data_IF_850572379803
#
_entry.id   IF_850572379803
#
_cell.length_a   1.000
_cell.length_b   1.000
_cell.length_c   1.000
_cell.angle_alpha   90.00
_cell.angle_beta   90.00
_cell.angle_gamma   90.00
#
_symmetry.space_group_name_H-M   'P 1'
#
loop_
_entity.id
_entity.type
_entity.pdbx_description
1 polymer ?
#
# COMPACT_ATOMS: atom_id res chain seq x y z
N UNK A 1 -58.83 55.30 -12.23
CA UNK A 1 -58.52 54.38 -13.49
C UNK A 1 -57.99 53.40 -12.98
N UNK A 2 -58.11 52.07 -12.82
CA UNK A 2 -57.43 50.45 -13.12
C UNK A 2 -55.96 50.63 -12.29
N UNK A 3 -55.71 49.94 -11.31
CA UNK A 3 -55.39 48.66 -10.89
C UNK A 3 -53.99 48.08 -11.16
N UNK A 4 -53.06 47.89 -10.47
CA UNK A 4 -52.77 46.29 -9.82
C UNK A 4 -51.45 46.63 -9.08
N UNK A 5 -51.13 45.88 -7.70
CA UNK A 5 -50.68 45.07 -7.14
C UNK A 5 -50.39 43.61 -7.48
N UNK A 6 -49.18 42.94 -7.32
CA UNK A 6 -47.57 43.60 -7.08
C UNK A 6 -46.68 42.33 -8.28
N UNK A 7 -45.17 42.31 -8.90
CA UNK A 7 -44.81 41.14 -9.39
C UNK A 7 -43.77 40.97 -9.15
N UNK A 8 -43.89 39.73 -8.03
CA UNK A 8 -42.92 39.14 -7.38
C UNK A 8 -41.39 38.98 -7.66
N UNK A 9 -40.97 38.99 -6.08
CA UNK A 9 -39.55 38.56 -6.09
C UNK A 9 -38.47 38.00 -7.12
N UNK A 10 -38.08 38.75 -7.97
CA UNK A 10 -36.83 38.32 -8.54
C UNK A 10 -35.58 38.05 -7.86
N UNK A 11 -35.88 37.05 -7.15
CA UNK A 11 -34.49 36.13 -6.86
C UNK A 11 -33.95 35.89 -7.93
N UNK A 12 -32.82 36.57 -7.97
CA UNK A 12 -31.54 36.04 -9.19
C UNK A 12 -31.19 34.75 -8.10
N UNK A 13 -31.91 33.47 -8.68
CA UNK A 13 -31.09 32.43 -8.41
C UNK A 13 -29.85 32.61 -9.46
N UNK A 14 -28.70 32.71 -8.78
CA UNK A 14 -27.69 32.99 -8.75
C UNK A 14 -27.45 31.11 -8.45
N UNK A 15 -27.72 30.51 -9.57
CA UNK A 15 -27.65 29.12 -9.58
C UNK A 15 -25.95 29.14 -9.59
N UNK A 16 -26.20 28.90 -7.98
CA UNK A 16 -24.45 27.76 -7.54
C UNK A 16 -25.19 26.70 -8.38
N UNK A 17 -24.53 26.28 -9.33
CA UNK A 17 -23.78 25.31 -9.42
C UNK A 17 -22.67 25.04 -8.71
N UNK A 18 -23.25 24.85 -7.17
CA UNK A 18 -21.71 24.10 -6.73
C UNK A 18 -22.28 22.38 -7.67
N UNK A 19 -20.97 22.37 -8.44
CA UNK A 19 -20.37 21.38 -9.10
C UNK A 19 -20.17 20.90 -8.15
N UNK A 20 -20.56 19.88 -7.56
CA UNK A 20 -20.26 18.68 -6.30
C UNK A 20 -19.11 18.21 -7.01
N UNK A 21 -17.85 18.60 -7.09
CA UNK A 21 -16.62 17.74 -6.85
C UNK A 21 -16.82 16.34 -6.44
N UNK A 22 -17.12 15.99 -7.28
CA UNK A 22 -16.94 14.42 -6.38
C UNK A 22 -15.49 15.07 -5.84
N UNK A 23 -15.96 14.33 -3.70
CA UNK A 23 -15.35 14.42 -3.26
C UNK A 23 -14.31 13.16 -3.53
N UNK A 24 -12.90 13.32 -4.20
CA UNK A 24 -12.13 12.81 -4.72
C UNK A 24 -12.11 11.57 -3.48
N UNK A 25 -12.50 10.53 -2.84
CA UNK A 25 -12.66 9.55 -2.26
C UNK A 25 -11.13 9.98 -1.64
N UNK A 26 -10.81 10.41 -0.66
CA UNK A 26 -9.64 10.57 -0.33
C UNK A 26 -8.90 9.03 0.20
N UNK A 27 -7.90 8.65 -0.93
CA UNK A 27 -6.85 7.84 -0.96
C UNK A 27 -6.92 7.03 0.56
N UNK A 28 -7.58 6.57 0.86
CA UNK A 28 -7.49 5.80 2.54
C UNK A 28 -6.07 5.05 2.85
N UNK A 29 -5.18 5.59 3.16
CA UNK A 29 -4.00 4.89 3.56
C UNK A 29 -4.28 4.20 4.93
N UNK A 30 -3.89 3.04 4.99
CA UNK A 30 -3.50 1.81 5.71
C UNK A 30 -2.71 2.01 6.75
N UNK A 31 -2.47 2.36 8.01
CA UNK A 31 -1.07 2.33 9.12
C UNK A 31 -0.90 1.01 9.36
N UNK A 32 1.07 0.92 9.62
CA UNK A 32 1.31 -0.48 9.36
C UNK A 32 2.16 -0.49 10.81
N UNK A 33 1.92 -1.15 12.05
CA UNK A 33 2.66 -0.77 13.28
C UNK A 33 2.94 -2.36 13.82
N UNK A 34 2.26 -2.78 13.06
CA UNK A 34 2.77 -4.37 13.96
C UNK A 34 3.41 -5.31 12.79
N UNK A 35 4.30 -6.63 12.75
CA UNK A 35 4.49 -7.51 12.02
C UNK A 35 3.11 -8.58 11.39
N UNK A 36 2.34 -8.39 11.87
CA UNK A 36 1.14 -9.12 11.45
C UNK A 36 0.25 -8.02 10.67
N UNK A 37 0.07 -6.67 10.82
CA UNK A 37 -0.67 -5.51 10.32
C UNK A 37 0.35 -5.87 8.60
N UNK A 38 1.70 -6.16 8.27
CA UNK A 38 2.24 -5.95 7.37
C UNK A 38 2.53 -7.16 7.05
N UNK A 39 2.16 -8.44 7.49
CA UNK A 39 2.00 -9.32 6.53
C UNK A 39 0.28 -9.65 6.39
N UNK A 40 -0.67 -8.46 6.75
CA UNK A 40 -1.79 -8.63 6.57
C UNK A 40 -2.35 -7.87 5.15
N UNK A 41 -1.13 -6.95 4.42
CA UNK A 41 -0.84 -6.53 2.96
C UNK A 41 -1.65 -7.54 2.11
N UNK A 42 -1.24 -8.99 2.28
CA UNK A 42 -1.48 -10.02 1.48
C UNK A 42 -2.90 -10.43 0.85
N UNK A 43 -3.44 -9.61 2.18
CA UNK A 43 -5.58 -9.40 1.89
C UNK A 43 -5.69 -8.53 0.85
N UNK A 44 -5.27 -7.56 1.06
CA UNK A 44 -5.66 -6.35 0.09
C UNK A 44 -4.23 -5.82 -0.66
N UNK A 45 -3.93 -6.49 -1.97
CA UNK A 45 -2.58 -6.40 -2.81
C UNK A 45 -2.85 -5.02 -3.69
N UNK A 46 -3.69 -3.86 -3.17
CA UNK A 46 -4.18 -2.81 -4.26
C UNK A 46 -3.87 -1.96 -3.27
N UNK A 47 -4.34 -1.61 -1.76
CA UNK A 47 -4.19 -0.63 -0.76
C UNK A 47 -3.11 0.16 -0.85
N UNK A 48 -3.23 1.05 -0.25
CA UNK A 48 -1.65 1.72 0.18
C UNK A 48 -1.42 1.96 1.37
N UNK A 49 -0.25 1.80 2.06
CA UNK A 49 0.28 1.61 2.71
C UNK A 49 1.19 2.20 3.79
N UNK A 50 1.28 2.22 4.46
CA UNK A 50 2.92 3.55 5.30
C UNK A 50 2.73 2.97 6.72
N UNK A 51 4.12 2.86 7.08
CA UNK A 51 4.46 2.57 8.10
C UNK A 51 4.49 3.93 9.73
N UNK A 52 4.17 3.31 10.42
CA UNK A 52 3.62 4.54 11.53
C UNK A 52 5.01 4.08 12.91
N UNK A 53 5.96 2.62 12.68
CA UNK A 53 7.02 2.64 13.90
C UNK A 53 7.93 1.91 13.04
N UNK A 54 9.02 1.71 13.27
CA UNK A 54 9.91 0.35 13.03
C UNK A 54 8.87 -0.77 13.50
N UNK A 55 9.52 -1.89 12.61
CA UNK A 55 8.97 -2.85 13.07
C UNK A 55 10.22 -4.03 13.03
N UNK A 56 9.96 -4.91 14.09
CA UNK A 56 10.89 -5.87 14.64
C UNK A 56 10.21 -7.41 14.14
N UNK A 57 10.86 -8.46 13.39
CA UNK A 57 10.36 -9.78 12.30
C UNK A 57 10.55 -10.42 13.42
N UNK A 58 11.36 -10.40 14.43
CA UNK A 58 12.34 -11.25 15.25
C UNK A 58 11.15 -12.49 15.58
N UNK A 59 11.43 -13.75 15.63
CA UNK A 59 10.25 -14.73 15.91
C UNK A 59 8.99 -14.83 15.58
N UNK A 60 8.65 -13.77 14.40
CA UNK A 60 7.78 -14.00 13.10
C UNK A 60 7.61 -14.88 12.28
N UNK A 61 6.85 -15.97 11.94
CA UNK A 61 7.37 -16.87 11.14
C UNK A 61 6.50 -15.60 9.79
N UNK A 62 7.76 -15.71 8.82
CA UNK A 62 7.57 -14.54 7.75
C UNK A 62 7.42 -15.50 6.72
N UNK A 63 6.27 -15.07 5.82
CA UNK A 63 6.30 -15.59 4.23
C UNK A 63 5.96 -14.38 3.13
N UNK A 64 6.37 -14.90 2.65
CA UNK A 64 6.68 -13.38 1.68
C UNK A 64 5.13 -12.76 1.38
N UNK A 65 4.59 -11.54 1.32
CA UNK A 65 3.75 -11.02 0.90
C UNK A 65 2.74 -11.24 -0.72
N UNK A 66 1.43 -12.07 -0.33
CA UNK A 66 0.94 -12.15 -1.85
C UNK A 66 1.59 -13.20 -2.56
N UNK A 67 0.23 -13.84 -3.27
CA UNK A 67 0.78 -14.94 -4.27
C UNK A 67 0.51 -14.36 -5.76
N UNK A 68 -0.29 -13.38 -5.66
CA UNK A 68 -0.23 -12.18 -6.85
C UNK A 68 0.57 -11.08 -7.21
N UNK A 69 0.75 -10.38 -7.63
CA UNK A 69 1.78 -9.10 -7.46
C UNK A 69 1.32 -7.69 -6.46
N UNK A 70 1.63 -7.42 -5.70
CA UNK A 70 1.62 -6.04 -5.12
C UNK A 70 1.69 -5.16 -5.93
N UNK A 71 0.15 -4.17 -6.20
CA UNK A 71 -0.02 -3.38 -7.19
C UNK A 71 -0.23 -2.13 -6.52
N UNK A 72 -0.25 -1.86 -4.74
CA UNK A 72 -0.73 -0.52 -3.70
C UNK A 72 0.63 0.07 -4.18
N UNK A 73 0.81 1.07 -2.85
CA UNK A 73 1.98 1.75 -2.64
C UNK A 73 2.02 1.12 -1.05
N UNK A 74 3.99 0.82 -1.16
CA UNK A 74 4.16 0.80 0.55
C UNK A 74 5.25 1.93 0.65
N UNK A 75 4.65 2.90 1.44
CA UNK A 75 5.57 3.63 2.18
C UNK A 75 6.16 3.35 3.54
N UNK A 76 7.86 3.27 3.52
CA UNK A 76 8.52 3.07 4.50
C UNK A 76 8.39 4.18 5.89
N UNK A 77 8.01 5.39 4.64
CA UNK A 77 7.70 6.66 6.28
C UNK A 77 9.11 7.14 6.77
N UNK A 78 10.27 6.41 6.65
CA UNK A 78 11.61 6.97 7.50
C UNK A 78 11.58 5.68 8.85
N UNK A 79 10.90 4.66 8.60
CA UNK A 79 11.17 3.50 9.54
C UNK A 79 11.62 2.44 8.96
N UNK A 80 11.62 1.87 10.19
CA UNK A 80 12.64 0.41 9.73
C UNK A 80 11.88 -1.15 9.65
N UNK A 81 11.93 -1.84 8.91
CA UNK A 81 11.85 -3.27 9.10
C UNK A 81 13.14 -3.73 9.22
N UNK A 82 13.02 -4.55 10.41
CA UNK A 82 14.05 -5.21 11.09
C UNK A 82 14.02 -6.94 11.19
N UNK A 83 15.25 -7.46 11.04
CA UNK A 83 15.00 -9.04 11.42
C UNK A 83 14.58 -10.19 10.78
N UNK A 84 14.08 -9.94 9.44
CA UNK A 84 13.49 -10.94 8.38
C UNK A 84 13.93 -11.83 8.49
N UNK A 85 13.49 -12.88 8.64
CA UNK A 85 14.23 -14.19 8.46
C UNK A 85 12.77 -15.43 7.59
N UNK A 86 13.37 -15.70 6.17
CA UNK A 86 12.42 -15.90 5.56
C UNK A 86 12.82 -16.86 4.82
N UNK A 87 12.41 -18.07 4.82
CA UNK A 87 12.59 -19.58 3.94
C UNK A 87 11.84 -19.67 2.83
N UNK A 88 12.68 -20.01 1.49
CA UNK A 88 11.77 -19.85 0.33
C UNK A 88 11.79 -21.59 -0.20
N UNK A 89 10.97 -22.03 -0.53
CA UNK A 89 10.96 -23.33 -1.11
C UNK A 89 10.08 -23.37 -2.22
N UNK A 90 10.42 -24.44 -3.10
CA UNK A 90 10.01 -25.01 -4.37
C UNK A 90 9.10 -23.75 -5.49
N UNK A 91 10.94 -22.88 -5.76
CA UNK A 91 10.55 -21.85 -6.83
C UNK A 91 9.43 -20.56 -6.75
N UNK A 92 9.20 -20.45 -4.96
CA UNK A 92 9.15 -19.25 -4.23
C UNK A 92 9.95 -18.01 -4.50
N UNK A 93 9.66 -17.08 -4.84
CA UNK A 93 10.53 -15.29 -5.13
C UNK A 93 10.56 -15.27 -3.75
N UNK A 94 11.79 -14.95 -3.15
CA UNK A 94 11.72 -15.02 -1.62
C UNK A 94 11.84 -13.30 -1.39
N UNK A 95 11.71 -13.02 -0.29
CA UNK A 95 12.00 -11.15 0.45
C UNK A 95 10.84 -10.83 0.98
N UNK A 96 10.54 -9.67 1.27
CA UNK A 96 8.87 -8.92 1.75
C UNK A 96 8.04 -9.02 0.77
N UNK A 97 8.41 -9.20 -0.71
CA UNK A 97 6.72 -9.22 -1.56
C UNK A 97 7.50 -10.49 -2.40
N UNK A 98 6.69 -11.30 -2.88
CA UNK A 98 6.80 -12.40 -3.89
C UNK A 98 6.79 -11.47 -5.14
N UNK A 99 6.45 -10.74 -5.50
CA UNK A 99 6.31 -9.69 -6.77
C UNK A 99 5.77 -8.41 -6.68
N UNK A 100 6.24 -7.55 -7.33
CA UNK A 100 5.48 -6.22 -7.15
C UNK A 100 5.70 -5.49 -8.18
N UNK A 101 4.08 -5.24 -8.81
CA UNK A 101 4.45 -3.86 -9.80
C UNK A 101 3.65 -3.02 -9.53
N UNK A 102 3.56 -2.67 -8.08
CA UNK A 102 3.39 -1.18 -6.99
C UNK A 102 4.66 -0.43 -6.86
N UNK A 103 4.28 0.21 -6.17
CA UNK A 103 5.16 1.23 -5.61
C UNK A 103 5.40 1.14 -4.21
N UNK A 104 6.98 0.58 -4.14
CA UNK A 104 7.78 0.38 -2.50
C UNK A 104 8.84 1.46 -2.63
N UNK A 105 8.49 2.36 -1.78
CA UNK A 105 9.40 3.84 -1.03
C UNK A 105 9.95 4.17 0.01
N UNK A 106 10.71 4.66 0.14
CA UNK A 106 11.11 5.22 1.94
C UNK A 106 11.08 3.80 2.82
N UNK A 107 11.56 2.67 1.96
CA UNK A 107 11.98 1.77 2.98
C UNK A 107 13.26 1.18 3.34
N UNK A 108 13.29 1.23 4.85
CA UNK A 108 14.60 0.74 5.05
C UNK A 108 14.74 -0.82 5.56
N UNK A 109 15.02 -1.90 5.12
CA UNK A 109 14.99 -3.03 5.89
C UNK A 109 16.55 -3.58 6.51
N UNK A 110 16.57 -3.90 7.46
CA UNK A 110 17.64 -4.11 8.29
C UNK A 110 17.93 -5.30 8.91
N UNK A 111 19.45 -5.66 8.83
CA UNK A 111 19.43 -7.30 9.49
C UNK A 111 18.79 -8.27 9.25
N UNK A 112 18.84 -8.64 7.78
CA UNK A 112 17.73 -9.56 7.07
C UNK A 112 18.54 -10.78 6.42
N UNK A 113 17.54 -11.93 6.70
CA UNK A 113 18.05 -13.28 6.36
C UNK A 113 17.16 -13.73 5.24
N UNK A 114 17.84 -14.80 4.18
CA UNK A 114 17.27 -15.45 2.79
C UNK A 114 17.28 -16.70 3.03
N UNK A 115 17.24 -17.64 3.26
CA UNK A 115 17.60 -18.91 2.72
C UNK A 115 16.73 -19.47 1.59
N UNK A 116 17.58 -20.24 0.63
CA UNK A 116 16.81 -20.80 -0.33
C UNK A 116 17.17 -22.17 -0.32
N UNK A 117 16.42 -22.75 -0.48
CA UNK A 117 16.50 -24.62 -0.13
C UNK A 117 15.47 -25.35 -1.17
N UNK A 118 16.09 -25.94 -1.36
CA UNK A 118 15.81 -27.32 -3.07
C UNK A 118 16.14 -25.49 -4.37
N UNK A 119 17.19 -25.53 -4.73
CA UNK A 119 17.76 -24.50 -6.06
C UNK A 119 16.93 -24.78 -6.98
N UNK A 120 15.94 -24.52 -8.33
CA UNK A 120 16.27 -24.53 -9.35
C UNK A 120 16.24 -23.14 -9.69
N UNK A 121 15.22 -22.32 -9.29
CA UNK A 121 15.03 -21.33 -10.20
C UNK A 121 14.59 -20.26 -9.30
N UNK A 122 15.24 -19.41 -8.22
CA UNK A 122 14.67 -18.92 -6.87
C UNK A 122 15.20 -17.09 -7.47
N UNK A 123 14.46 -16.62 -7.68
CA UNK A 123 14.98 -15.13 -7.58
C UNK A 123 14.78 -14.67 -6.29
N UNK A 124 15.74 -13.91 -5.64
CA UNK A 124 16.37 -13.91 -4.02
C UNK A 124 16.32 -12.66 -3.99
N UNK A 125 15.48 -11.37 -3.65
CA UNK A 125 15.69 -10.09 -2.64
C UNK A 125 15.09 -9.92 -1.80
N UNK A 126 15.78 -8.74 -0.48
CA UNK A 126 15.50 -8.46 0.71
C UNK A 126 13.77 -7.62 0.33
N UNK A 127 13.37 -7.03 -0.91
CA UNK A 127 12.20 -6.59 -0.80
C UNK A 127 11.24 -7.17 -1.61
N UNK A 128 11.69 -7.69 -2.73
CA UNK A 128 10.84 -8.00 -3.90
C UNK A 128 11.77 -9.29 -4.77
N UNK A 129 11.52 -10.63 -4.66
CA UNK A 129 12.29 -10.97 -5.68
C UNK A 129 11.90 -11.19 -7.12
N UNK A 130 10.84 -10.56 -7.41
CA UNK A 130 10.58 -9.84 -9.06
C UNK A 130 9.99 -8.89 -9.24
N UNK A 131 10.79 -7.88 -9.86
CA UNK A 131 9.73 -6.21 -9.01
C UNK A 131 9.83 -5.69 -11.19
N UNK A 132 8.09 -5.30 -11.29
CA UNK A 132 8.00 -4.85 -12.71
C UNK A 132 7.16 -3.44 -12.51
N UNK A 133 7.15 -2.90 -10.85
CA UNK A 133 7.43 -1.61 -10.38
C UNK A 133 7.90 -0.96 -9.99
N UNK A 134 7.68 -0.04 -8.69
CA UNK A 134 8.82 1.32 -8.15
C UNK A 134 9.17 0.77 -6.94
N UNK A 135 10.44 0.52 -7.36
CA UNK A 135 11.41 0.61 -5.94
C UNK A 135 12.60 2.02 -5.81
N UNK A 136 12.07 2.92 -4.56
CA UNK A 136 13.04 3.80 -4.41
C UNK A 136 13.63 4.63 -2.64
#
# INVERSE_FOLDING_TARGET
>A
MKRLIPVILSLLLISWSLTLLPASAAEEWIPISTPQDLADIGKNLSGNYYLTQNIDLTGFEWDSIGTDPFKGVLDGNGYIIMNLSCESYMNRVGGLFMQNEGTIKNLCLYNFSITAKDVQYDNVDAICGVNYGIIE
#
